data_IF_214614910604
#
_entry.id   IF_214614910604
#
_cell.length_a   1.000
_cell.length_b   1.000
_cell.length_c   1.000
_cell.angle_alpha   90.00
_cell.angle_beta   90.00
_cell.angle_gamma   90.00
#
_symmetry.space_group_name_H-M   'P 1'
#
loop_
_entity.id
_entity.type
_entity.pdbx_description
1 polymer ?
#
# COMPACT_ATOMS: atom_id res chain seq x y z
N UNK A 1 39.66 -13.90 29.99
CA UNK A 1 38.48 -14.76 29.62
C UNK A 1 37.88 -14.51 30.34
N UNK A 2 36.32 -13.20 29.84
CA UNK A 2 35.26 -12.82 30.07
C UNK A 2 34.17 -14.02 29.59
N UNK A 3 33.20 -14.08 30.31
CA UNK A 3 31.60 -14.72 30.11
C UNK A 3 31.17 -14.59 29.04
N UNK A 4 31.14 -15.09 27.57
CA UNK A 4 29.98 -14.41 26.85
C UNK A 4 29.31 -15.00 26.68
N UNK A 5 28.26 -13.67 27.24
CA UNK A 5 26.67 -13.79 26.96
C UNK A 5 25.77 -14.23 26.06
N UNK A 6 25.46 -15.31 25.33
CA UNK A 6 24.36 -16.16 24.75
C UNK A 6 23.32 -15.74 24.93
N UNK A 7 23.03 -14.99 24.24
CA UNK A 7 21.46 -14.72 24.43
C UNK A 7 20.47 -15.29 23.63
N UNK A 8 19.52 -16.19 24.70
CA UNK A 8 18.85 -17.43 23.34
C UNK A 8 17.47 -16.52 22.41
N UNK A 9 18.00 -16.53 21.29
CA UNK A 9 17.00 -15.75 20.14
C UNK A 9 15.59 -17.07 20.42
N UNK A 10 14.57 -16.64 21.36
CA UNK A 10 13.62 -17.45 21.30
C UNK A 10 12.63 -17.87 19.96
N UNK A 11 12.12 -18.86 19.47
CA UNK A 11 11.89 -18.89 18.27
C UNK A 11 10.08 -18.19 18.21
N UNK A 12 9.81 -17.38 17.31
CA UNK A 12 8.39 -16.61 17.32
C UNK A 12 7.49 -17.46 17.44
N UNK A 13 6.36 -16.89 18.24
CA UNK A 13 5.04 -17.60 18.66
C UNK A 13 4.10 -17.26 17.57
N UNK A 14 3.55 -17.93 16.56
CA UNK A 14 2.26 -18.24 15.48
C UNK A 14 3.08 -17.65 14.17
N UNK A 15 2.41 -18.74 13.37
CA UNK A 15 3.35 -18.87 12.38
C UNK A 15 2.15 -17.35 11.73
N UNK A 16 2.70 -16.51 10.46
CA UNK A 16 2.64 -15.48 10.28
C UNK A 16 0.98 -15.73 9.47
N UNK A 17 0.50 -17.15 8.81
CA UNK A 17 -0.68 -17.64 8.46
C UNK A 17 -2.00 -17.24 9.09
N UNK A 18 -1.71 -17.28 10.53
CA UNK A 18 -3.00 -17.11 10.98
C UNK A 18 -3.65 -15.44 11.33
N UNK A 19 -2.47 -14.50 11.34
CA UNK A 19 -3.34 -13.40 11.16
C UNK A 19 -3.78 -12.19 9.98
N UNK A 20 -3.26 -13.11 8.73
CA UNK A 20 -4.19 -12.76 7.60
C UNK A 20 -5.55 -13.27 7.15
N UNK A 21 -6.38 -14.21 8.37
CA UNK A 21 -7.34 -14.63 7.43
C UNK A 21 -8.64 -13.67 8.49
N UNK A 22 -8.41 -12.77 7.42
CA UNK A 22 -9.95 -11.75 8.10
C UNK A 22 -9.87 -10.60 6.74
N UNK A 23 -10.23 -11.35 5.63
CA UNK A 23 -10.87 -10.45 4.26
C UNK A 23 -11.89 -10.92 3.84
N UNK A 24 -12.77 -10.46 3.49
CA UNK A 24 -14.12 -10.81 2.65
C UNK A 24 -14.98 -12.12 2.98
N UNK A 25 -15.48 -12.51 3.90
CA UNK A 25 -16.78 -13.12 3.62
C UNK A 25 -17.75 -12.46 2.75
N UNK A 26 -18.14 -11.58 3.04
CA UNK A 26 -18.83 -11.25 1.60
C UNK A 26 -18.93 -11.05 0.12
N UNK A 27 -17.41 -10.96 -0.46
CA UNK A 27 -17.58 -11.50 -1.82
C UNK A 27 -17.36 -13.19 -2.42
N UNK A 28 -17.35 -13.77 -1.59
CA UNK A 28 -17.61 -15.15 -2.15
C UNK A 28 -19.33 -15.21 -2.62
N UNK A 29 -20.23 -14.83 -2.08
CA UNK A 29 -21.60 -14.60 -2.35
C UNK A 29 -22.62 -14.25 -3.43
N UNK A 30 -21.75 -14.41 -4.87
CA UNK A 30 -22.14 -14.05 -6.30
C UNK A 30 -21.94 -15.01 -7.06
N UNK A 31 -22.82 -16.49 -6.47
CA UNK A 31 -22.84 -17.43 -7.28
C UNK A 31 -23.22 -17.16 -8.57
N UNK A 32 -22.39 -17.27 -9.64
CA UNK A 32 -22.74 -17.20 -11.45
C UNK A 32 -22.98 -19.09 -11.62
N UNK A 33 -24.41 -19.11 -12.00
CA UNK A 33 -24.85 -20.34 -12.31
C UNK A 33 -23.82 -20.71 -13.61
N UNK A 34 -23.92 -22.11 -13.78
CA UNK A 34 -23.21 -22.26 -15.05
C UNK A 34 -24.16 -22.97 -15.94
N UNK A 35 -24.21 -22.17 -17.36
CA UNK A 35 -25.37 -22.13 -18.69
C UNK A 35 -24.22 -23.61 -19.23
N UNK A 36 -24.46 -24.76 -19.33
CA UNK A 36 -23.88 -25.56 -20.29
C UNK A 36 -23.80 -25.41 -22.06
N UNK A 37 -22.40 -24.79 -22.34
CA UNK A 37 -22.17 -24.67 -24.07
C UNK A 37 -21.29 -25.39 -24.31
N UNK A 38 -21.83 -26.21 -25.53
CA UNK A 38 -20.80 -27.67 -25.92
C UNK A 38 -19.53 -27.06 -27.04
N UNK A 39 -18.73 -27.50 -26.40
CA UNK A 39 -17.11 -27.62 -27.63
C UNK A 39 -17.20 -27.92 -28.86
N UNK A 40 -17.00 -26.64 -29.71
CA UNK A 40 -16.10 -26.82 -30.90
C UNK A 40 -14.93 -25.95 -31.10
N UNK A 41 -13.84 -26.63 -31.80
CA UNK A 41 -12.38 -26.27 -31.21
C UNK A 41 -12.26 -25.06 -32.21
N UNK A 42 -11.33 -24.29 -31.88
CA UNK A 42 -10.02 -23.53 -32.74
C UNK A 42 -8.65 -23.37 -31.40
N UNK A 43 -7.60 -23.71 -31.85
CA UNK A 43 -6.07 -23.87 -31.00
C UNK A 43 -6.07 -22.62 -31.87
N UNK A 44 -5.71 -21.53 -30.76
CA UNK A 44 -4.93 -20.36 -31.13
C UNK A 44 -4.09 -20.29 -30.29
N UNK A 45 -2.58 -20.47 -30.44
CA UNK A 45 -1.39 -20.31 -30.26
C UNK A 45 -0.58 -18.63 -30.01
N UNK A 46 -1.41 -17.68 -28.77
CA UNK A 46 -0.91 -16.39 -29.09
C UNK A 46 -0.22 -16.33 -27.45
N UNK A 47 1.19 -16.34 -27.32
CA UNK A 47 1.49 -15.96 -26.26
C UNK A 47 1.39 -14.50 -25.58
N UNK A 48 0.93 -14.16 -24.38
CA UNK A 48 1.09 -13.28 -23.48
C UNK A 48 2.08 -13.09 -22.27
N UNK A 49 3.14 -13.29 -22.55
CA UNK A 49 4.36 -13.14 -21.75
C UNK A 49 3.76 -11.97 -20.62
N UNK A 50 2.93 -12.17 -20.13
CA UNK A 50 3.34 -11.25 -18.40
C UNK A 50 4.61 -11.63 -17.73
N UNK A 51 5.35 -10.64 -17.68
CA UNK A 51 6.48 -10.56 -17.36
C UNK A 51 6.69 -10.99 -15.82
N UNK A 52 6.65 -11.96 -15.02
CA UNK A 52 7.17 -11.53 -13.50
C UNK A 52 7.89 -10.82 -12.92
N UNK A 53 7.68 -9.70 -12.06
CA UNK A 53 8.40 -9.14 -11.46
C UNK A 53 9.87 -9.95 -11.09
N UNK A 54 11.00 -9.37 -10.88
CA UNK A 54 12.40 -10.19 -10.90
C UNK A 54 12.63 -10.48 -9.49
N UNK A 55 12.04 -11.37 -9.19
CA UNK A 55 12.88 -12.44 -7.57
C UNK A 55 13.95 -12.90 -8.13
N UNK A 56 14.53 -11.75 -7.34
CA UNK A 56 16.43 -11.93 -7.08
C UNK A 56 17.01 -11.55 -5.55
N UNK A 57 16.87 -11.79 -4.42
CA UNK A 57 17.46 -12.94 -3.36
C UNK A 57 18.93 -11.53 -3.02
N UNK A 58 18.84 -10.40 -2.41
CA UNK A 58 19.50 -9.39 -1.76
C UNK A 58 18.87 -9.15 -0.82
N UNK A 59 17.90 -9.19 0.06
CA UNK A 59 17.07 -8.78 1.30
C UNK A 59 18.37 -9.32 2.29
N UNK A 60 18.79 -10.23 2.49
CA UNK A 60 19.63 -10.73 3.30
C UNK A 60 20.91 -9.88 4.39
N UNK A 61 20.79 -9.09 3.88
CA UNK A 61 22.40 -7.98 4.48
C UNK A 61 21.49 -6.76 5.14
N UNK A 62 20.36 -6.26 5.21
CA UNK A 62 19.88 -4.64 5.59
C UNK A 62 18.68 -5.82 6.07
N UNK A 63 18.21 -4.50 7.49
CA UNK A 63 17.13 -4.58 8.00
C UNK A 63 15.62 -4.73 7.64
N UNK A 64 14.49 -4.67 8.19
CA UNK A 64 13.35 -4.92 7.50
C UNK A 64 13.16 -3.78 6.55
N UNK A 65 12.83 -3.65 5.04
CA UNK A 65 12.27 -3.02 4.68
C UNK A 65 11.14 -2.20 4.66
N UNK A 66 11.39 -1.01 4.13
CA UNK A 66 9.90 0.19 4.43
C UNK A 66 8.94 -0.48 2.55
N UNK A 67 8.39 -1.31 3.46
CA UNK A 67 6.72 -1.51 2.71
C UNK A 67 5.90 -0.17 1.69
N UNK A 68 5.88 0.33 0.20
CA UNK A 68 5.62 1.38 -0.42
C UNK A 68 4.83 0.88 -1.37
N UNK A 69 3.62 0.97 -1.21
CA UNK A 69 2.14 0.59 -1.86
C UNK A 69 2.29 1.97 -2.92
N UNK A 70 2.21 1.64 -4.53
CA UNK A 70 0.84 2.97 -5.07
C UNK A 70 0.13 2.19 -6.06
N UNK A 71 -0.95 3.08 -6.43
CA UNK A 71 -1.95 2.49 -7.58
C UNK A 71 -1.65 2.37 -8.64
N UNK A 72 -1.71 1.30 -9.33
CA UNK A 72 -1.87 1.50 -11.12
C UNK A 72 -2.90 1.55 -11.75
N UNK A 73 -3.07 2.07 -12.94
CA UNK A 73 -3.86 3.44 -13.82
C UNK A 73 -5.16 2.90 -13.56
N UNK A 74 -6.05 4.02 -13.40
CA UNK A 74 -7.99 4.07 -13.18
C UNK A 74 -8.79 4.97 -14.03
N UNK A 75 -9.92 5.08 -14.30
CA UNK A 75 -10.87 5.99 -14.85
C UNK A 75 -10.18 7.04 -15.38
N UNK A 76 -9.48 7.22 -16.83
CA UNK A 76 -8.99 8.30 -17.56
C UNK A 76 -7.75 8.78 -16.92
N UNK A 77 -7.19 8.13 -15.98
CA UNK A 77 -5.59 8.67 -15.69
C UNK A 77 -5.20 7.68 -16.08
N UNK A 78 -4.36 7.73 -17.16
CA UNK A 78 -3.32 6.60 -17.86
C UNK A 78 -2.43 6.23 -16.62
N UNK A 79 -1.72 7.08 -16.26
CA UNK A 79 -0.36 7.19 -15.67
C UNK A 79 -0.79 8.16 -14.26
N UNK A 80 -0.93 7.11 -13.17
CA UNK A 80 -0.78 7.18 -11.77
C UNK A 80 0.57 7.10 -11.43
N UNK A 81 0.94 8.43 -10.84
CA UNK A 81 2.34 9.25 -10.11
C UNK A 81 2.09 8.46 -9.05
N UNK A 82 1.43 7.38 -8.21
CA UNK A 82 1.60 6.68 -6.98
C UNK A 82 2.26 5.65 -7.17
N UNK A 83 1.87 4.68 -8.18
CA UNK A 83 2.51 3.50 -8.91
C UNK A 83 3.78 3.56 -8.99
N UNK A 84 3.94 4.68 -9.89
CA UNK A 84 5.49 4.66 -10.70
C UNK A 84 6.69 5.48 -9.66
N UNK A 85 5.62 6.54 -8.19
CA UNK A 85 6.77 6.21 -7.51
C UNK A 85 7.06 5.05 -6.31
N UNK A 86 6.23 4.58 -6.10
CA UNK A 86 6.32 3.31 -5.32
C UNK A 86 7.36 1.98 -6.23
N UNK A 87 7.19 2.10 -7.53
CA UNK A 87 8.06 1.42 -8.16
C UNK A 87 9.48 1.80 -7.84
N UNK A 88 9.80 3.37 -8.30
CA UNK A 88 11.43 4.06 -8.24
C UNK A 88 11.59 3.99 -6.81
N UNK A 89 11.05 4.57 -6.05
CA UNK A 89 11.63 4.02 -4.44
C UNK A 89 12.11 2.97 -4.10
N UNK A 90 10.91 1.97 -4.63
CA UNK A 90 11.09 0.32 -4.61
C UNK A 90 12.82 -0.12 -4.97
N UNK A 91 13.70 1.04 -5.65
CA UNK A 91 14.73 0.23 -5.85
C UNK A 91 15.77 0.63 -4.75
N UNK A 92 15.36 1.16 -3.82
CA UNK A 92 16.33 1.70 -2.45
C UNK A 92 16.27 0.09 -2.17
N UNK A 93 17.74 -0.04 -1.50
CA UNK A 93 17.49 -1.21 -1.36
C UNK A 93 17.34 -1.68 0.14
N UNK A 94 16.87 -0.71 0.93
CA UNK A 94 15.72 -0.43 2.36
C UNK A 94 14.05 -0.56 1.88
N UNK A 95 13.87 -0.54 1.21
CA UNK A 95 12.56 -0.29 0.54
C UNK A 95 12.30 -1.43 -0.29
N UNK A 96 10.78 -2.13 -0.43
CA UNK A 96 10.14 -2.79 -1.26
C UNK A 96 9.13 -1.73 -1.95
N UNK A 97 8.84 -2.12 -3.38
CA UNK A 97 7.92 -1.01 -3.95
C UNK A 97 6.62 -1.95 -4.80
N UNK A 98 5.27 -1.81 -4.29
CA UNK A 98 4.47 -2.60 -5.57
C UNK A 98 3.24 -1.75 -5.76
N UNK A 99 2.51 -2.64 -6.87
CA UNK A 99 1.83 -1.23 -7.55
C UNK A 99 0.67 -2.54 -6.87
N UNK A 100 -0.29 -1.57 -6.40
CA UNK A 100 -1.71 -1.69 -6.40
C UNK A 100 -2.96 -1.73 -7.39
N UNK A 101 -4.01 -2.43 -7.35
CA UNK A 101 -5.01 -2.51 -8.11
C UNK A 101 -5.84 -1.61 -7.58
N UNK A 102 -6.55 -0.63 -8.70
CA UNK A 102 -7.57 0.11 -8.27
C UNK A 102 -8.60 -0.39 -7.91
N UNK A 103 -8.99 -1.79 -6.99
CA UNK A 103 -9.97 -2.35 -6.49
C UNK A 103 -10.24 -2.26 -5.06
N UNK A 104 -11.60 -2.31 -4.99
CA UNK A 104 -11.75 -2.45 -3.11
C UNK A 104 -11.47 -3.88 -3.01
N UNK A 105 -11.57 -4.94 -3.35
CA UNK A 105 -11.18 -6.02 -2.94
C UNK A 105 -9.81 -6.22 -3.52
N UNK A 106 -9.27 -6.58 -4.53
CA UNK A 106 -8.08 -6.69 -5.21
C UNK A 106 -7.15 -5.84 -4.40
N UNK A 107 -7.17 -4.33 -3.88
CA UNK A 107 -5.98 -3.86 -3.56
C UNK A 107 -5.58 -4.62 -2.00
N UNK A 108 -6.11 -4.43 -1.33
CA UNK A 108 -6.00 -5.33 0.20
C UNK A 108 -5.45 -6.48 0.08
N UNK A 109 -5.81 -7.55 -0.69
CA UNK A 109 -5.63 -8.61 -1.28
C UNK A 109 -3.67 -8.22 -1.64
N UNK A 110 -3.67 -7.82 -2.47
CA UNK A 110 -2.05 -7.51 -2.95
C UNK A 110 -1.26 -6.89 -1.91
N UNK A 111 -1.79 -6.17 -1.02
CA UNK A 111 -0.88 -5.78 0.14
C UNK A 111 -0.79 -6.74 0.92
N UNK A 112 -2.00 -7.89 1.16
CA UNK A 112 -1.44 -9.15 2.26
C UNK A 112 -0.29 -10.08 1.65
N UNK A 113 -0.59 -10.46 0.40
CA UNK A 113 0.37 -11.47 0.00
C UNK A 113 2.11 -10.08 -0.30
N UNK A 114 1.48 -8.91 -0.32
CA UNK A 114 2.98 -8.59 -0.29
C UNK A 114 3.98 -8.46 1.18
N UNK A 115 2.59 -8.38 1.84
CA UNK A 115 3.26 -8.75 3.47
C UNK A 115 3.85 -9.93 3.56
N UNK A 116 2.94 -11.05 3.46
CA UNK A 116 3.22 -12.29 3.24
C UNK A 116 4.93 -12.53 2.70
N UNK A 117 5.01 -12.34 1.41
CA UNK A 117 6.27 -12.38 0.87
C UNK A 117 6.87 -11.85 1.55
N UNK A 118 7.17 -10.98 2.26
CA UNK A 118 8.44 -10.58 3.28
C UNK A 118 8.51 -11.65 4.49
N UNK A 119 7.82 -12.44 4.54
CA UNK A 119 8.38 -13.45 5.68
C UNK A 119 8.49 -12.90 7.31
N UNK A 120 8.26 -11.63 7.32
CA UNK A 120 8.83 -11.27 8.57
C UNK A 120 8.08 -9.29 8.45
N UNK A 121 7.79 -9.00 9.70
CA UNK A 121 7.14 -7.43 9.88
C UNK A 121 8.15 -6.46 8.77
N UNK A 122 7.64 -5.42 8.17
CA UNK A 122 8.16 -4.49 7.39
C UNK A 122 8.66 -3.36 8.28
N UNK A 123 9.35 -2.55 7.89
CA UNK A 123 9.71 -1.56 9.28
C UNK A 123 8.53 -0.49 9.55
N UNK A 124 8.12 -0.70 8.46
CA UNK A 124 6.49 0.17 8.35
C UNK A 124 5.98 0.24 7.23
N UNK A 125 4.83 0.93 6.76
CA UNK A 125 4.10 0.54 5.38
C UNK A 125 3.37 1.82 5.21
N UNK A 126 4.06 2.47 4.21
CA UNK A 126 3.96 3.75 3.43
C UNK A 126 3.17 3.63 2.09
N UNK A 127 1.84 3.97 1.70
CA UNK A 127 1.08 3.84 0.50
C UNK A 127 0.81 5.31 0.23
N UNK A 128 0.87 5.48 -1.01
CA UNK A 128 0.63 6.51 -2.34
C UNK A 128 -0.75 6.50 -2.88
N UNK A 129 -0.99 7.25 -2.94
CA UNK A 129 -2.36 7.39 -3.69
C UNK A 129 -2.61 9.05 -4.25
N UNK A 130 -3.07 9.08 -5.98
CA UNK A 130 -3.37 10.54 -6.16
C UNK A 130 -4.10 11.41 -5.93
N UNK A 131 -4.25 12.26 -5.89
CA UNK A 131 -5.69 13.29 -5.69
C UNK A 131 -5.72 14.33 -6.71
N UNK A 132 -6.95 14.67 -6.73
CA UNK A 132 -6.77 15.71 -7.73
C UNK A 132 -5.88 17.50 -7.35
N UNK A 133 -5.51 17.36 -6.18
CA UNK A 133 -5.01 19.06 -5.47
C UNK A 133 -3.67 19.01 -5.92
N UNK A 134 -2.68 20.27 -5.80
CA UNK A 134 -1.77 20.82 -6.76
C UNK A 134 -0.81 20.33 -5.57
N UNK A 135 -0.84 19.97 -4.31
CA UNK A 135 0.23 19.98 -2.98
C UNK A 135 -0.11 18.43 -2.69
N UNK A 136 0.79 17.45 -1.68
CA UNK A 136 0.77 16.57 -0.96
C UNK A 136 0.03 16.72 0.51
N UNK A 137 -0.64 15.15 0.36
CA UNK A 137 -1.67 15.55 2.07
C UNK A 137 -1.13 14.46 2.84
N UNK A 138 -0.84 15.10 4.05
CA UNK A 138 -0.48 13.25 4.86
C UNK A 138 -1.92 12.78 5.56
N UNK A 139 -1.83 11.75 5.55
CA UNK A 139 -3.22 11.38 6.08
C UNK A 139 -3.12 11.35 6.93
N UNK A 140 -4.05 11.49 8.16
CA UNK A 140 -3.50 11.43 9.64
C UNK A 140 -4.61 10.32 10.23
N UNK A 141 -5.42 9.87 9.29
CA UNK A 141 -6.16 9.14 9.71
C UNK A 141 -6.89 7.89 9.02
N UNK A 142 -7.90 6.94 8.59
CA UNK A 142 -8.81 6.26 8.13
C UNK A 142 -10.11 5.88 9.29
N UNK A 143 -11.24 6.78 8.02
CA UNK A 143 -12.54 6.54 8.98
C UNK A 143 -12.93 4.56 9.08
N UNK A 144 -12.54 3.96 7.93
CA UNK A 144 -12.84 2.44 8.00
C UNK A 144 -14.35 2.54 7.64
N UNK A 145 -14.96 3.00 7.87
CA UNK A 145 -16.60 2.77 7.43
C UNK A 145 -16.34 3.92 6.49
N UNK A 146 -17.07 3.45 4.76
CA UNK A 146 -17.16 3.78 3.51
C UNK A 146 -18.44 4.06 2.91
N UNK A 147 -19.23 4.91 2.46
CA UNK A 147 -20.13 5.16 1.94
C UNK A 147 -19.74 6.10 0.71
N UNK A 148 -20.35 5.48 -0.73
CA UNK A 148 -20.48 5.96 -1.84
C UNK A 148 -20.88 4.99 -2.80
N UNK A 149 -21.23 5.69 -3.99
CA UNK A 149 -21.81 4.93 -5.26
C UNK A 149 -20.64 5.19 -6.50
N UNK A 150 -19.13 5.63 -6.66
CA UNK A 150 -18.38 5.55 -7.43
C UNK A 150 -17.97 3.89 -7.61
N UNK A 151 -18.20 3.22 -8.15
CA UNK A 151 -17.57 1.95 -9.17
C UNK A 151 -15.98 2.02 -8.94
N UNK A 152 -15.45 0.80 -8.64
CA UNK A 152 -13.85 0.42 -8.76
C UNK A 152 -14.03 0.20 -10.23
N UNK A 153 -12.52 -0.17 -10.69
CA UNK A 153 -12.22 -1.04 -11.73
C UNK A 153 -12.70 -2.21 -12.54
N UNK A 154 -13.17 -3.06 -10.86
CA UNK A 154 -14.00 -3.90 -11.55
C UNK A 154 -15.84 -3.94 -11.22
N UNK A 155 -16.13 -3.11 -11.51
CA UNK A 155 -17.48 -2.07 -11.03
C UNK A 155 -18.21 -2.29 -9.82
N UNK A 156 -17.49 -2.42 -8.82
CA UNK A 156 -17.86 -2.57 -7.32
C UNK A 156 -18.04 -1.33 -6.73
N UNK A 157 -18.71 -1.12 -6.02
CA UNK A 157 -19.20 0.15 -4.89
C UNK A 157 -19.00 -0.19 -3.79
N UNK A 158 -18.77 1.06 -2.61
CA UNK A 158 -18.62 0.33 -1.35
C UNK A 158 -20.17 -0.03 -0.33
N UNK A 159 -20.78 0.82 -1.01
CA UNK A 159 -22.45 0.73 -0.58
C UNK A 159 -22.79 -0.74 -0.79
N UNK A 160 -22.09 -1.55 -1.75
CA UNK A 160 -22.04 -3.00 -2.26
C UNK A 160 -21.46 -3.92 -0.98
N UNK A 161 -20.36 -3.34 -0.57
CA UNK A 161 -19.67 -4.16 0.30
C UNK A 161 -20.15 -4.03 1.67
N UNK A 162 -20.80 -2.92 1.94
CA UNK A 162 -21.02 -2.67 3.41
C UNK A 162 -19.59 -2.49 4.51
N UNK A 163 -18.86 -1.12 4.00
CA UNK A 163 -17.94 -1.75 4.70
C UNK A 163 -17.89 -0.82 6.10
N UNK A 164 -17.71 -1.45 7.30
CA UNK A 164 -18.12 -0.84 8.67
C UNK A 164 -16.34 -0.99 9.33
N UNK A 165 -16.18 0.28 9.89
CA UNK A 165 -14.82 0.05 10.77
C UNK A 165 -14.86 1.41 12.01
N UNK A 166 -14.06 1.04 12.66
CA UNK A 166 -13.41 2.16 13.75
C UNK A 166 -12.41 3.17 12.81
N UNK A 167 -12.72 4.12 13.44
CA UNK A 167 -11.07 5.14 13.06
C UNK A 167 -9.97 4.78 13.59
N UNK A 168 -9.34 4.45 12.36
CA UNK A 168 -7.93 4.61 12.79
C UNK A 168 -6.82 5.54 12.42
N UNK A 169 -6.08 5.92 13.34
CA UNK A 169 -4.72 6.73 13.17
C UNK A 169 -3.41 6.53 13.04
N UNK A 170 -2.57 7.57 12.32
CA UNK A 170 -1.49 6.59 12.03
C UNK A 170 -0.52 7.13 14.15
N UNK A 171 0.44 6.52 14.25
CA UNK A 171 1.33 7.28 14.84
C UNK A 171 2.61 7.90 14.90
N UNK A 172 2.62 8.38 13.78
CA UNK A 172 3.58 9.06 13.12
C UNK A 172 3.60 10.74 13.35
N UNK A 173 4.98 11.12 13.54
CA UNK A 173 4.82 12.52 14.19
C UNK A 173 5.11 13.51 12.38
N UNK A 174 3.41 13.83 12.17
CA UNK A 174 3.09 14.30 10.48
C UNK A 174 4.01 15.78 10.47
N UNK A 175 4.21 16.24 11.63
CA UNK A 175 4.91 17.70 11.53
C UNK A 175 6.18 17.57 11.29
N UNK A 176 7.03 16.79 11.49
CA UNK A 176 8.27 16.54 11.46
C UNK A 176 8.24 16.05 9.54
N UNK A 177 7.33 15.05 9.41
CA UNK A 177 7.19 14.40 8.13
C UNK A 177 6.91 15.49 6.82
N UNK A 178 5.84 16.76 7.43
CA UNK A 178 5.31 17.64 6.68
C UNK A 178 6.42 18.52 6.57
N UNK A 179 7.67 18.73 7.81
CA UNK A 179 8.74 19.63 7.19
C UNK A 179 10.08 18.59 6.59
N UNK A 180 9.65 17.65 6.65
CA UNK A 180 11.07 16.96 5.59
C UNK A 180 10.42 17.30 4.01
N UNK A 181 9.21 16.93 3.64
CA UNK A 181 8.56 17.02 2.53
C UNK A 181 9.08 18.63 1.77
N UNK A 182 8.47 19.83 3.08
CA UNK A 182 8.93 21.38 2.99
C UNK A 182 10.39 21.75 2.74
N UNK A 183 11.18 21.05 3.00
CA UNK A 183 12.73 21.14 3.53
C UNK A 183 13.09 20.62 2.40
N UNK A 184 12.78 19.47 1.63
CA UNK A 184 13.21 19.73 0.43
C UNK A 184 12.33 19.91 -0.80
N UNK A 185 11.55 21.15 -0.71
CA UNK A 185 11.45 22.00 -1.51
C UNK A 185 9.73 21.84 -1.93
N UNK A 186 8.96 20.83 -1.29
CA UNK A 186 7.44 20.60 -1.13
C UNK A 186 6.61 22.24 -0.94
N UNK A 187 5.96 22.77 -2.07
CA UNK A 187 5.80 24.59 -1.70
C UNK A 187 3.94 24.20 -0.85
N UNK A 188 3.61 23.32 -1.07
CA UNK A 188 2.24 22.81 -0.78
C UNK A 188 2.26 21.07 0.22
N UNK A 189 1.92 21.30 1.12
CA UNK A 189 1.90 20.21 2.52
C UNK A 189 0.62 20.41 3.04
N UNK A 190 -0.11 19.56 3.33
CA UNK A 190 -1.28 20.09 4.22
C UNK A 190 -1.36 18.38 5.22
N UNK A 191 -1.94 18.17 6.40
CA UNK A 191 -2.08 17.17 7.02
C UNK A 191 -3.58 17.11 6.81
N UNK A 192 -4.21 15.68 6.50
CA UNK A 192 -5.85 16.04 5.98
C UNK A 192 -6.18 14.47 7.16
N UNK A 193 -7.57 15.03 7.57
CA UNK A 193 -8.36 13.20 7.94
C UNK A 193 -8.95 12.94 7.51
N UNK A 194 -8.85 13.18 5.93
CA UNK A 194 -9.58 12.47 5.27
C UNK A 194 -9.11 12.19 3.89
N UNK A 195 -8.63 10.58 3.86
CA UNK A 195 -8.10 9.77 2.95
C UNK A 195 -8.97 9.40 2.05
N UNK A 196 -10.45 10.42 1.57
CA UNK A 196 -11.34 9.93 0.58
C UNK A 196 -12.23 9.24 0.57
N UNK A 197 -13.01 8.88 -0.48
CA UNK A 197 -14.42 7.99 0.03
C UNK A 197 -14.18 6.63 -1.33
N UNK A 198 -13.06 6.04 -1.41
CA UNK A 198 -12.55 5.34 -2.58
C UNK A 198 -11.26 4.14 -2.32
N UNK A 199 -10.77 3.76 -3.31
CA UNK A 199 -9.75 2.48 -2.85
C UNK A 199 -8.72 2.90 -1.59
N UNK A 200 -8.26 4.26 -1.71
CA UNK A 200 -6.80 4.92 -1.10
C UNK A 200 -7.77 4.35 0.40
N UNK A 201 -8.72 5.17 1.47
CA UNK A 201 -9.33 5.08 2.01
C UNK A 201 -9.36 3.37 2.76
N UNK A 202 -9.97 2.74 1.89
CA UNK A 202 -10.26 1.23 2.21
C UNK A 202 -8.60 0.66 2.24
N UNK A 203 -7.60 0.95 1.16
CA UNK A 203 -6.46 0.65 1.70
C UNK A 203 -5.40 1.25 2.68
N UNK A 204 -6.01 2.24 2.86
CA UNK A 204 -4.73 2.93 4.37
C UNK A 204 -5.94 2.23 5.38
N UNK A 205 -6.88 2.17 5.60
CA UNK A 205 -7.53 1.02 6.79
C UNK A 205 -7.05 0.28 6.78
N UNK A 206 -6.82 -0.70 6.31
CA UNK A 206 -6.38 -2.19 6.08
C UNK A 206 -5.22 -1.55 5.96
N UNK A 207 -4.68 -1.03 5.90
CA UNK A 207 -2.56 -1.05 6.39
C UNK A 207 -3.07 -0.46 7.75
N UNK A 208 -3.27 0.39 8.14
CA UNK A 208 -3.01 0.53 9.62
C UNK A 208 -3.99 -0.99 10.42
N UNK A 209 -5.01 -1.26 10.10
CA UNK A 209 -4.92 -3.00 10.92
C UNK A 209 -3.81 -3.66 10.51
N UNK A 210 -3.37 -4.35 9.53
CA UNK A 210 -2.29 -4.68 9.78
C UNK A 210 -0.92 -4.36 10.65
N UNK A 211 -0.86 -2.87 10.14
CA UNK A 211 0.18 -2.18 11.20
C UNK A 211 0.33 -2.64 12.49
N UNK A 212 -0.52 -1.94 12.96
CA UNK A 212 -1.06 -2.18 14.51
C UNK A 212 -1.07 -3.99 15.04
N UNK A 213 -1.65 -4.52 14.00
CA UNK A 213 -1.03 -6.20 14.09
C UNK A 213 -0.17 -6.72 14.53
N UNK A 214 0.97 -6.41 13.45
CA UNK A 214 2.63 -6.13 13.36
C UNK A 214 3.33 -5.52 14.29
N UNK A 215 2.82 -4.39 14.74
CA UNK A 215 4.02 -3.48 15.44
C UNK A 215 4.47 -2.70 15.02
N UNK A 216 3.78 -1.94 13.52
CA UNK A 216 4.63 -1.08 12.50
C UNK A 216 3.76 -0.24 12.32
N UNK A 217 4.78 0.62 12.16
CA UNK A 217 3.95 2.31 11.78
C UNK A 217 3.49 2.48 10.59
N UNK A 218 2.67 3.13 9.81
CA UNK A 218 2.05 2.86 8.69
C UNK A 218 1.08 4.70 8.38
N UNK A 219 1.63 5.04 7.23
CA UNK A 219 1.27 5.99 6.72
C UNK A 219 0.36 6.24 5.19
N UNK A 220 -0.58 7.14 5.11
CA UNK A 220 -0.52 7.06 3.65
C UNK A 220 -0.93 8.59 3.34
N UNK A 221 0.28 8.89 2.27
CA UNK A 221 0.17 10.17 1.57
C UNK A 221 -0.27 10.39 0.01
N UNK A 222 -0.79 11.53 -0.58
CA UNK A 222 -1.53 11.28 -1.19
C UNK A 222 -0.72 12.27 -2.00
N UNK A 223 -0.31 12.46 -3.33
CA UNK A 223 0.69 13.21 -4.03
C UNK A 223 0.15 13.63 -5.02
N UNK A 224 0.55 14.86 -5.66
CA UNK A 224 0.23 16.15 -6.78
C UNK A 224 -0.45 14.83 -7.85
N UNK A 225 -0.91 15.27 -9.30
CA UNK A 225 -1.18 14.96 -10.06
C UNK A 225 0.23 14.82 -10.91
N UNK A 226 0.51 13.78 -12.24
CA UNK A 226 1.82 14.06 -12.83
C UNK A 226 1.56 15.44 -14.14
N UNK A 227 0.80 15.59 -14.55
CA UNK A 227 0.23 16.99 -14.62
C UNK A 227 0.69 18.70 -14.23
N UNK A 228 0.34 18.43 -12.47
CA UNK A 228 0.84 19.78 -11.71
C UNK A 228 2.37 19.32 -11.15
N UNK A 229 2.85 18.43 -10.76
CA UNK A 229 4.00 18.02 -10.05
C UNK A 229 4.23 16.94 -10.82
N UNK A 230 5.85 16.63 -11.82
CA UNK A 230 6.17 15.10 -12.77
C UNK A 230 6.83 14.65 -11.32
N UNK A 231 6.75 13.26 -12.06
CA UNK A 231 7.44 12.49 -10.85
C UNK A 231 8.32 12.09 -10.67
N UNK A 232 9.66 12.91 -11.92
CA UNK A 232 10.86 13.11 -11.30
C UNK A 232 11.35 14.00 -10.33
N UNK A 233 10.26 14.95 -10.11
CA UNK A 233 10.21 16.36 -9.28
C UNK A 233 9.38 15.99 -7.79
N UNK A 234 8.55 14.75 -7.83
CA UNK A 234 8.18 14.34 -6.80
C UNK A 234 8.71 13.65 -6.04
N UNK A 235 9.92 12.54 -7.05
CA UNK A 235 11.02 11.63 -6.16
C UNK A 235 11.56 12.04 -5.43
N UNK A 236 12.29 13.12 -5.15
CA UNK A 236 13.48 13.46 -4.44
C UNK A 236 12.64 14.11 -3.16
N UNK A 237 11.25 14.56 -3.19
CA UNK A 237 10.72 15.29 -1.92
C UNK A 237 9.84 13.77 -1.28
N UNK A 238 9.46 12.55 -2.18
CA UNK A 238 9.02 11.77 -1.30
C UNK A 238 10.10 10.95 -0.85
N UNK A 239 11.30 10.84 -1.33
CA UNK A 239 12.67 9.91 -0.76
C UNK A 239 12.47 11.28 0.53
N UNK A 240 12.85 12.14 0.78
CA UNK A 240 13.01 12.98 1.96
C UNK A 240 11.85 12.73 3.00
N UNK A 241 10.46 12.41 2.77
CA UNK A 241 9.65 11.81 3.53
C UNK A 241 10.04 10.45 4.04
N UNK A 242 10.46 9.63 3.57
CA UNK A 242 10.88 8.01 3.07
C UNK A 242 11.60 8.05 4.26
N UNK A 243 13.12 8.71 4.36
CA UNK A 243 14.01 9.03 5.04
C UNK A 243 14.00 9.30 6.36
N UNK A 244 12.58 10.44 6.64
CA UNK A 244 12.09 11.09 7.84
C UNK A 244 11.38 9.34 8.42
N UNK A 245 9.87 9.17 7.72
CA UNK A 245 9.74 7.44 8.11
C UNK A 245 9.93 6.69 8.54
N UNK A 246 11.39 6.34 8.17
CA UNK A 246 12.07 5.23 8.86
C UNK A 246 13.18 5.92 9.77
N UNK A 247 13.13 7.13 9.90
CA UNK A 247 13.81 7.57 10.83
C UNK A 247 13.09 6.87 12.41
N UNK A 248 11.62 7.79 12.07
CA UNK A 248 10.79 7.63 13.03
C UNK A 248 10.24 5.92 13.64
N UNK A 249 10.41 5.56 12.57
CA UNK A 249 10.08 3.85 12.56
C UNK A 249 11.32 2.99 13.46
N UNK A 250 12.16 3.98 13.52
CA UNK A 250 13.45 3.04 13.96
C UNK A 250 13.77 3.57 15.47
N UNK A 251 12.52 4.62 16.38
CA UNK A 251 13.08 5.37 17.40
C UNK A 251 12.01 4.34 18.18
#
# INVERSE_FOLDING_TARGET
MGPRIESPQKPWPFPIRTLFFIACVSCRGLDLLPSRGRLTGQRVTGGLHSRPCPRGSTLSAMGAPLLITGFGPFEGVEHNPSGELARLLGQRPDCRGCELPVTFCGAPEVLDQELMDLGRPPLGILSLGVHPGPGFRLEQQARGTLLGDRPDNEGITVSSLGLEGEVLSTSLDLEALEAALRGAGARQVEQSQDAGAYVCERVYFCSLQRGRDLGVVVLFLHVPPAKILGVESQLPLVSALVDEFMRQARS
#
